data_IF_137966617033
#
_entry.id   IF_137966617033
#
_cell.length_a   1.000
_cell.length_b   1.000
_cell.length_c   1.000
_cell.angle_alpha   90.00
_cell.angle_beta   90.00
_cell.angle_gamma   90.00
#
_symmetry.space_group_name_H-M   'P 1'
#
loop_
_entity.id
_entity.type
_entity.pdbx_description
1 polymer ?
#
# COMPACT_ATOMS: atom_id res chain seq x y z
N UNK A 1 11.05 -1.56 -4.50
CA UNK A 1 11.05 -0.17 -4.73
C UNK A 1 11.92 0.15 -2.86
N UNK A 2 11.80 1.48 -2.48
CA UNK A 2 11.96 1.71 -1.37
C UNK A 2 10.76 2.87 -1.21
N UNK A 3 9.80 2.88 0.32
CA UNK A 3 8.82 3.56 1.07
C UNK A 3 9.74 4.72 0.57
N UNK A 4 8.42 5.72 0.87
CA UNK A 4 9.25 6.86 0.82
C UNK A 4 9.25 7.43 2.33
N UNK A 5 10.29 8.69 2.50
CA UNK A 5 10.36 9.14 4.02
C UNK A 5 9.82 10.60 3.79
N UNK A 6 8.93 10.45 4.75
CA UNK A 6 7.65 11.36 5.00
C UNK A 6 7.45 12.08 6.50
N UNK A 7 6.77 13.09 6.33
CA UNK A 7 6.10 14.11 7.43
C UNK A 7 5.79 13.40 8.29
N UNK A 8 5.98 13.76 10.19
CA UNK A 8 5.55 13.01 11.34
C UNK A 8 4.34 12.59 10.95
N UNK A 9 3.59 11.64 11.48
CA UNK A 9 2.05 11.12 11.46
C UNK A 9 1.53 10.78 9.89
N UNK A 10 2.40 10.43 8.95
CA UNK A 10 1.85 10.39 7.37
C UNK A 10 2.33 9.02 7.36
N UNK A 11 1.41 8.64 6.32
CA UNK A 11 2.08 6.80 6.43
C UNK A 11 1.74 6.77 5.15
N UNK A 12 2.49 5.88 4.09
CA UNK A 12 2.31 5.29 2.21
C UNK A 12 2.14 4.06 2.87
N UNK A 13 1.30 3.40 1.29
CA UNK A 13 0.54 2.44 1.13
C UNK A 13 0.94 2.09 -0.44
N UNK A 14 1.80 0.95 -0.35
CA UNK A 14 2.26 0.42 -1.56
C UNK A 14 0.79 -1.09 -1.84
N UNK A 15 0.13 -0.95 -3.21
CA UNK A 15 -0.20 -2.03 -3.63
C UNK A 15 0.76 -3.01 -4.73
N UNK A 16 0.25 -4.55 -4.43
CA UNK A 16 1.02 -5.38 -5.37
C UNK A 16 -0.18 -6.70 -5.49
N UNK A 17 0.01 -7.11 -6.59
CA UNK A 17 -0.72 -8.00 -7.29
C UNK A 17 -0.38 -9.27 -6.45
N UNK A 18 -1.78 -9.90 -5.87
CA UNK A 18 -1.02 -11.56 -5.22
C UNK A 18 -0.59 -12.31 -5.21
N UNK A 19 -0.80 -12.55 -6.55
CA UNK A 19 -0.25 -13.70 -7.40
C UNK A 19 1.17 -13.65 -7.68
N UNK A 20 1.60 -12.62 -8.22
CA UNK A 20 2.60 -12.61 -9.42
C UNK A 20 3.78 -11.20 -8.19
N UNK A 21 2.97 -10.50 -7.27
CA UNK A 21 4.45 -9.75 -6.49
C UNK A 21 4.87 -8.68 -7.07
N UNK A 22 3.81 -8.39 -8.52
CA UNK A 22 4.27 -7.01 -9.15
C UNK A 22 3.41 -5.80 -8.35
N UNK A 23 4.31 -4.92 -8.43
CA UNK A 23 3.51 -3.25 -7.67
C UNK A 23 2.75 -2.50 -8.63
N UNK A 24 2.01 -2.43 -7.87
CA UNK A 24 1.02 -1.07 -8.79
C UNK A 24 1.30 0.16 -8.59
N UNK A 25 1.00 0.81 -9.50
CA UNK A 25 0.69 2.53 -9.84
C UNK A 25 -0.45 2.68 -8.20
N UNK A 26 -0.34 4.35 -8.20
CA UNK A 26 -1.46 4.77 -7.33
C UNK A 26 -3.06 4.67 -8.24
N UNK A 27 -3.06 4.50 -9.43
CA UNK A 27 -3.97 3.95 -10.46
C UNK A 27 -4.35 2.72 -10.41
N UNK A 28 -3.37 1.66 -9.37
CA UNK A 28 -3.75 0.31 -9.72
C UNK A 28 -3.78 -0.75 -11.19
N UNK A 29 -2.80 0.11 -11.93
CA UNK A 29 -2.06 -0.39 -12.90
C UNK A 29 -0.55 -0.72 -12.96
N UNK A 30 -0.11 -1.80 -13.17
CA UNK A 30 0.99 -2.59 -13.07
C UNK A 30 2.20 -1.49 -13.27
N UNK A 31 3.30 -1.28 -11.90
CA UNK A 31 4.19 -0.03 -12.35
C UNK A 31 4.98 -0.40 -13.27
N UNK A 32 4.93 -0.29 -14.79
CA UNK A 32 5.98 -0.33 -15.67
C UNK A 32 6.76 0.88 -15.95
N UNK A 33 7.67 1.59 -15.14
CA UNK A 33 8.24 2.42 -15.75
C UNK A 33 8.26 4.02 -14.61
N UNK A 34 7.08 4.59 -15.08
CA UNK A 34 7.03 5.96 -14.46
C UNK A 34 5.93 5.91 -13.72
N UNK A 35 5.48 6.40 -12.91
CA UNK A 35 4.15 6.78 -12.13
C UNK A 35 4.27 6.92 -10.57
N UNK A 36 3.56 7.23 -9.45
CA UNK A 36 3.32 6.71 -8.44
C UNK A 36 3.03 5.74 -7.75
N UNK A 37 3.44 4.23 -6.54
CA UNK A 37 3.37 3.43 -6.65
C UNK A 37 2.96 3.32 -4.91
N UNK A 38 3.14 4.59 -4.12
CA UNK A 38 2.78 5.10 -2.76
C UNK A 38 1.60 5.79 -2.90
N UNK A 39 0.47 5.36 -2.03
CA UNK A 39 -0.95 6.01 -1.74
C UNK A 39 -0.39 6.94 -0.35
N UNK A 40 -0.31 8.10 -0.16
CA UNK A 40 0.16 8.42 1.42
C UNK A 40 -1.12 9.67 1.94
N UNK A 41 -1.23 8.67 3.17
CA UNK A 41 -2.15 9.68 4.42
C UNK A 41 -1.90 9.79 5.41
N UNK A 42 -2.34 11.07 5.82
CA UNK A 42 -1.98 11.52 6.69
C UNK A 42 -2.43 11.37 8.48
N UNK A 43 -2.93 10.10 8.26
CA UNK A 43 -2.40 9.19 9.78
C UNK A 43 -2.49 7.85 9.71
N UNK A 44 -2.44 6.93 10.32
CA UNK A 44 -2.39 4.96 9.98
C UNK A 44 -3.63 4.77 10.48
N UNK A 45 -4.60 5.50 10.66
CA UNK A 45 -6.10 5.25 10.24
C UNK A 45 -6.59 5.39 9.38
N UNK A 46 -6.62 6.58 8.85
CA UNK A 46 -6.90 6.57 7.21
C UNK A 46 -6.47 5.47 6.20
N UNK A 47 -4.90 5.15 5.88
CA UNK A 47 -4.55 4.03 5.12
C UNK A 47 -4.77 2.28 6.10
N UNK A 48 -5.30 2.54 6.86
CA UNK A 48 -6.35 1.62 7.29
C UNK A 48 -7.41 0.89 6.80
N UNK A 49 -8.36 2.05 6.64
CA UNK A 49 -9.63 2.19 6.68
C UNK A 49 -9.55 1.62 4.91
N UNK A 50 -8.29 2.56 3.95
CA UNK A 50 -8.27 2.48 2.56
C UNK A 50 -7.62 1.02 2.30
N UNK A 51 -7.12 0.20 2.95
CA UNK A 51 -6.58 -0.86 2.53
C UNK A 51 -7.57 -2.23 2.76
N UNK A 52 -8.43 -2.13 3.90
CA UNK A 52 -9.82 -2.58 4.31
C UNK A 52 -10.31 -2.23 3.41
N UNK A 53 -11.02 -1.48 2.85
CA UNK A 53 -11.78 -0.81 1.69
C UNK A 53 -11.22 -1.54 0.42
N UNK A 54 -10.12 -1.16 0.16
CA UNK A 54 -9.40 -2.28 -1.17
C UNK A 54 -8.83 -3.56 -1.21
N UNK A 55 -9.24 -4.13 -0.04
CA UNK A 55 -9.01 -5.79 0.05
C UNK A 55 -10.77 -6.28 -0.29
N UNK A 56 -11.59 -5.76 0.10
CA UNK A 56 -13.05 -5.59 -0.11
C UNK A 56 -13.39 -5.76 -1.52
N UNK A 57 -12.64 -4.57 -2.16
CA UNK A 57 -12.81 -4.39 -3.63
C UNK A 57 -12.59 -5.21 -4.37
N UNK A 58 -10.95 -5.28 -4.39
CA UNK A 58 -10.25 -6.51 -5.40
C UNK A 58 -8.94 -7.31 -4.18
N UNK A 59 -9.88 -8.93 -4.31
CA UNK A 59 -9.71 -9.82 -3.41
C UNK A 59 -7.64 -9.99 -3.94
N UNK A 60 -7.22 -9.81 -5.32
CA UNK A 60 -5.87 -9.86 -5.93
C UNK A 60 -5.02 -9.28 -5.65
N UNK A 61 -5.48 -8.05 -4.74
CA UNK A 61 -4.05 -7.24 -3.94
C UNK A 61 -3.75 -8.24 -2.56
N UNK A 62 -2.33 -7.68 -2.36
CA UNK A 62 -1.85 -7.31 -1.07
C UNK A 62 -1.27 -5.62 -0.70
N UNK A 63 -1.63 -5.05 -0.03
CA UNK A 63 -1.74 -3.71 0.57
C UNK A 63 -0.52 -3.37 2.12
N UNK A 64 0.45 -3.37 1.53
CA UNK A 64 1.41 -3.07 2.44
C UNK A 64 1.66 -1.87 3.34
N UNK A 65 1.24 -1.63 4.36
CA UNK A 65 1.51 0.25 5.16
C UNK A 65 2.68 -0.18 5.78
N UNK A 66 3.34 1.53 5.43
CA UNK A 66 4.71 2.09 5.72
C UNK A 66 4.33 3.24 6.88
N UNK A 67 5.35 3.39 8.23
CA UNK A 67 4.99 4.56 9.03
C UNK A 67 6.57 5.81 7.53
N UNK A 68 6.58 6.82 8.53
CA UNK A 68 6.71 7.81 7.92
C UNK A 68 8.55 7.66 7.84
N UNK A 69 8.87 6.93 8.12
CA UNK A 69 10.28 6.24 8.32
C UNK A 69 10.55 5.51 7.23
N UNK A 70 9.46 5.55 6.49
CA UNK A 70 9.44 4.30 5.57
C UNK A 70 9.71 2.70 6.14
N UNK A 71 9.39 2.78 7.43
CA UNK A 71 9.85 1.18 8.08
C UNK A 71 8.31 0.40 8.23
N UNK A 72 8.69 -0.49 7.69
CA UNK A 72 7.39 -1.77 7.28
C UNK A 72 6.46 -1.62 8.83
N UNK A 73 5.26 -1.18 8.51
CA UNK A 73 4.15 -2.18 10.00
C UNK A 73 3.31 -2.85 9.79
N UNK A 74 2.88 -3.39 8.63
CA UNK A 74 1.85 -4.41 8.46
C UNK A 74 1.14 -4.87 6.67
N UNK A 75 0.80 -5.89 6.35
CA UNK A 75 0.64 -6.23 5.44
C UNK A 75 -0.81 -7.04 5.28
N UNK A 76 -1.75 -6.48 4.09
CA UNK A 76 -3.19 -7.02 4.15
C UNK A 76 -3.13 -7.57 3.08
N UNK A 77 -4.33 -9.01 2.90
CA UNK A 77 -4.59 -9.31 1.74
C UNK A 77 -6.09 -10.08 2.34
N UNK A 78 -6.54 -10.94 0.78
CA UNK A 78 -7.95 -11.66 1.40
C UNK A 78 -8.11 -12.57 2.34
N UNK A 79 -6.79 -13.02 2.82
CA UNK A 79 -6.89 -13.87 3.82
C UNK A 79 -6.66 -13.10 5.62
N UNK A 80 -6.69 -11.94 5.39
CA UNK A 80 -6.75 -11.44 6.95
C UNK A 80 -4.92 -11.19 7.16
N UNK A 81 -4.59 -9.84 7.01
CA UNK A 81 -2.79 -9.57 7.81
C UNK A 81 -2.04 -11.12 7.59
N UNK A 82 -1.00 -10.51 7.32
CA UNK A 82 -0.39 -11.18 7.76
C UNK A 82 1.43 -10.29 8.36
#
# INVERSE_FOLDING_TARGET
MKPPILENNKHSVVAVEFNTGIVLKTDFERHIGQGEAFHIFENLELAIKFVDRKILEDSDLQLSIYNNKGEYLFTKDKNGKT
#
